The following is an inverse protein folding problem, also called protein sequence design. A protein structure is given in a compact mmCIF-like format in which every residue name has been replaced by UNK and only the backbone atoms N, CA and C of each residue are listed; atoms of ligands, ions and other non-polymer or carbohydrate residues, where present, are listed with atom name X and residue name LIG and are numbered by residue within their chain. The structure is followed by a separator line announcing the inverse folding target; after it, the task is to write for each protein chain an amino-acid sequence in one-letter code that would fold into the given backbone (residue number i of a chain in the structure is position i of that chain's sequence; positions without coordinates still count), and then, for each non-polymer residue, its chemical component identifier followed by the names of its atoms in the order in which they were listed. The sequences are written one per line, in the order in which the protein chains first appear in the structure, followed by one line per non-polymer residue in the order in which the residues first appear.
data_IF_452911363449
#
_entry.id   IF_452911363449
#
_cell.length_a   1.000
_cell.length_b   1.000
_cell.length_c   1.000
_cell.angle_alpha   90.00
_cell.angle_beta   90.00
_cell.angle_gamma   90.00
#
_symmetry.space_group_name_H-M   'P 1'
#
loop_
_entity.id
_entity.type
_entity.pdbx_description
1 polymer ?
#
# COMPACT_ATOMS: atom_id res chain seq x y z
N UNK A 1 3.98 7.72 13.42
CA UNK A 1 2.45 6.62 13.65
C UNK A 1 3.45 5.36 12.76
N UNK A 2 3.77 3.84 13.51
CA UNK A 2 4.95 2.79 12.73
C UNK A 2 3.70 2.68 11.82
N UNK A 3 4.43 2.27 10.54
CA UNK A 3 3.51 0.95 9.99
C UNK A 3 2.47 1.68 8.75
N UNK A 4 2.16 3.18 9.09
CA UNK A 4 1.10 4.27 8.45
C UNK A 4 2.05 4.71 7.34
N UNK A 5 1.18 4.49 6.21
CA UNK A 5 1.96 4.98 4.78
C UNK A 5 0.93 5.53 3.82
N UNK A 6 1.05 7.04 3.58
CA UNK A 6 0.16 7.79 2.66
C UNK A 6 0.23 6.87 1.58
N UNK A 7 -1.01 6.56 0.76
CA UNK A 7 -1.10 6.10 -0.73
C UNK A 7 -2.24 6.74 -1.58
N UNK A 8 -2.14 6.29 -2.88
CA UNK A 8 -3.57 6.78 -3.28
C UNK A 8 -4.63 5.80 -3.52
N UNK A 9 -5.64 6.09 -3.55
CA UNK A 9 -6.81 5.14 -4.38
C UNK A 9 -6.47 4.54 -5.55
N UNK A 10 -6.92 3.77 -6.06
CA UNK A 10 -6.46 2.96 -7.27
C UNK A 10 -7.18 3.62 -8.31
N UNK A 11 -8.89 3.98 -7.62
CA UNK A 11 -10.11 3.86 -8.58
C UNK A 11 -10.02 5.93 -8.78
N UNK A 12 -10.11 6.59 -7.83
CA UNK A 12 -10.55 7.86 -7.30
C UNK A 12 -9.11 8.41 -7.56
N UNK A 13 -8.05 8.13 -7.03
CA UNK A 13 -6.69 8.78 -6.88
C UNK A 13 -6.82 9.90 -5.73
N UNK A 14 -7.39 9.24 -5.07
CA UNK A 14 -7.35 10.32 -3.31
C UNK A 14 -6.50 9.94 -2.65
N UNK A 15 -6.29 10.50 -1.62
CA UNK A 15 -5.17 9.93 -0.77
C UNK A 15 -5.72 9.02 0.69
N UNK A 16 -4.93 8.19 0.58
CA UNK A 16 -5.53 7.30 2.06
C UNK A 16 -4.68 6.73 2.10
N UNK A 17 -4.55 6.80 3.98
CA UNK A 17 -3.80 6.09 4.95
C UNK A 17 -3.92 4.72 5.21
N UNK A 18 -2.58 4.07 5.20
CA UNK A 18 -2.84 2.25 5.28
C UNK A 18 -2.12 2.10 6.45
N UNK A 19 -2.47 0.91 6.71
CA UNK A 19 -1.68 0.48 7.79
C UNK A 19 -0.81 -0.79 7.85
N UNK A 20 0.34 -0.39 6.95
CA UNK A 20 1.19 -1.50 6.08
C UNK A 20 1.32 -2.74 7.47
N UNK A 21 1.37 -2.80 8.38
CA UNK A 21 1.44 -3.72 9.69
C UNK A 21 0.18 -5.09 8.89
N UNK A 22 -1.10 -4.47 8.65
CA UNK A 22 -1.94 -5.73 8.15
C UNK A 22 -2.27 -6.19 6.91
N UNK A 23 -0.87 -5.46 6.14
CA UNK A 23 -0.75 -6.04 4.80
C UNK A 23 0.44 -6.75 4.52
N UNK A 24 -0.65 -8.55 4.22
CA UNK A 24 0.49 -9.64 4.14
C UNK A 24 1.66 -9.54 2.61
N UNK A 25 0.61 -8.57 2.33
CA UNK A 25 1.67 -9.56 0.20
C UNK A 25 0.97 -8.04 -0.75
N UNK A 26 1.85 -7.59 -1.47
CA UNK A 26 1.57 -6.65 -2.58
C UNK A 26 2.22 -7.41 -3.95
N UNK A 27 1.05 -7.13 -4.56
CA UNK A 27 1.28 -7.85 -6.15
C UNK A 27 0.98 -6.55 -7.53
N UNK A 28 2.00 -6.65 -8.07
CA UNK A 28 1.62 -5.70 -9.46
C UNK A 28 1.35 -6.08 -10.44
N UNK A 29 0.56 -6.70 -10.71
CA UNK A 29 -0.25 -7.61 -11.62
C UNK A 29 -1.66 -7.21 -11.89
N UNK A 30 -2.63 -6.91 -12.78
CA UNK A 30 -1.76 -5.84 -13.92
C UNK A 30 -1.40 -4.37 -12.90
N UNK A 31 -2.63 -4.66 -11.64
CA UNK A 31 -2.34 -2.77 -10.93
C UNK A 31 -1.69 -3.32 -9.60
N UNK A 32 -0.75 -2.46 -8.69
CA UNK A 32 -0.20 -2.56 -7.38
C UNK A 32 -1.73 -2.54 -6.30
N UNK A 33 -1.97 -4.23 -6.29
CA UNK A 33 -2.53 -4.53 -5.26
C UNK A 33 -2.38 -4.97 -3.57
N UNK A 34 -2.85 -4.04 -2.33
CA UNK A 34 -2.59 -5.04 -1.58
C UNK A 34 -3.52 -5.46 -0.87
N UNK A 35 -2.63 -7.05 -0.37
CA UNK A 35 -3.40 -8.21 -0.08
C UNK A 35 -3.33 -8.09 1.92
N UNK A 36 -4.94 -8.33 2.63
CA UNK A 36 -4.84 -7.77 4.14
C UNK A 36 -4.93 -9.79 4.56
N UNK A 37 -4.64 -9.51 5.94
CA UNK A 37 -5.17 -10.66 6.09
C UNK A 37 -6.19 -11.58 5.97
N UNK A 38 -7.72 -10.73 6.06
CA UNK A 38 -8.69 -11.22 5.60
C UNK A 38 -8.85 -11.47 4.41
N UNK A 39 -8.09 -11.64 3.88
CA UNK A 39 -8.58 -11.60 1.94
C UNK A 39 -9.08 -10.66 1.19
N UNK A 40 -8.89 -9.50 2.17
CA UNK A 40 -9.64 -8.32 1.36
C UNK A 40 -8.09 -7.73 0.68
N UNK A 41 -8.33 -6.83 -0.42
CA UNK A 41 -7.56 -6.47 -1.34
C UNK A 41 -7.81 -4.94 -1.36
N UNK A 42 -7.08 -4.10 -2.08
CA UNK A 42 -7.17 -2.75 -2.15
C UNK A 42 -5.91 -2.30 -3.49
N UNK A 43 -6.42 -1.88 -3.92
CA UNK A 43 -5.26 -1.09 -5.98
C UNK A 43 -5.50 -0.17 -5.05
N UNK A 44 -3.69 0.45 -5.34
CA UNK A 44 -3.45 1.57 -5.29
C UNK A 44 -2.41 2.35 -6.49
N UNK A 45 -2.40 3.31 -6.76
CA UNK A 45 -1.68 4.08 -7.54
C UNK A 45 -0.30 3.93 -7.97
N UNK A 46 0.24 3.79 -6.51
CA UNK A 46 2.06 4.03 -6.53
C UNK A 46 2.22 2.63 -6.62
N UNK A 47 3.29 2.70 -7.51
CA UNK A 47 4.51 1.63 -7.97
C UNK A 47 4.96 0.74 -6.91
N UNK A 48 4.83 -0.48 -6.94
CA UNK A 48 5.70 -1.02 -5.69
C UNK A 48 6.95 -0.52 -5.19
N UNK A 49 7.71 -0.08 -6.33
CA UNK A 49 8.74 0.52 -6.29
C UNK A 49 8.55 1.74 -5.28
N UNK A 50 7.78 2.31 -5.40
CA UNK A 50 7.28 3.60 -4.46
C UNK A 50 7.02 3.41 -3.26
N UNK A 51 6.31 2.24 -3.13
CA UNK A 51 5.79 1.62 -1.61
C UNK A 51 7.25 1.36 -1.07
N UNK A 52 7.73 0.61 -1.89
CA UNK A 52 9.17 0.57 -0.90
C UNK A 52 10.00 1.26 -0.53
N UNK A 53 10.00 2.20 -1.13
CA UNK A 53 11.01 3.50 -0.83
C UNK A 53 9.96 4.36 0.22
N UNK A 54 8.56 4.25 0.62
CA UNK A 54 7.62 4.44 1.64
C UNK A 54 7.90 4.15 2.83
N UNK A 55 8.03 3.15 2.80
CA UNK A 55 8.15 1.58 3.59
C UNK A 55 9.77 2.00 4.68
N UNK A 56 10.77 2.21 3.63
CA UNK A 56 11.96 2.53 4.11
C UNK A 56 11.43 3.58 4.89
N UNK A 57 11.46 4.91 4.44
CA UNK A 57 11.17 6.23 5.12
C UNK A 57 10.46 6.40 6.55
N UNK A 58 9.35 5.45 6.39
CA UNK A 58 8.80 5.41 7.62
C UNK A 58 9.28 4.39 8.64
N UNK A 59 9.92 3.44 8.43
CA UNK A 59 10.84 2.37 9.74
C UNK A 59 11.71 2.89 9.85
N UNK A 60 11.69 4.19 9.78
CA UNK A 60 13.72 4.75 10.43
C UNK A 60 13.03 5.29 11.88
#
# INVERSE_FOLDING_TARGET
MDGWIQLSDGQSGKAIIVNMAQVQMITADPDTTLWFEDSATFAVRESMAEIALLLRGAGQ
#
